data_IF_528228882211
#
_entry.id   IF_528228882211
#
_cell.length_a   1.000
_cell.length_b   1.000
_cell.length_c   1.000
_cell.angle_alpha   90.00
_cell.angle_beta   90.00
_cell.angle_gamma   90.00
#
_symmetry.space_group_name_H-M   'P 1'
#
loop_
_entity.id
_entity.type
_entity.pdbx_description
1 polymer ?
#
# COMPACT_ATOMS: atom_id res chain seq x y z
N UNK A 1 -4.40 16.46 7.78
CA UNK A 1 -5.52 17.95 7.07
C UNK A 1 -5.84 16.94 5.46
N UNK A 2 -7.31 16.82 5.32
CA UNK A 2 -7.62 16.42 3.95
C UNK A 2 -7.33 16.87 2.86
N UNK A 3 -6.61 18.98 2.71
CA UNK A 3 -6.64 19.57 2.21
C UNK A 3 -5.11 19.00 1.51
N UNK A 4 -4.05 19.23 2.56
CA UNK A 4 -2.64 18.49 1.83
C UNK A 4 -2.73 17.35 1.61
N UNK A 5 -3.57 16.23 1.77
CA UNK A 5 -3.72 15.40 1.55
C UNK A 5 -3.91 14.79 0.19
N UNK A 6 -5.22 16.02 -0.10
CA UNK A 6 -5.80 15.59 -2.03
C UNK A 6 -4.65 16.55 -2.33
N UNK A 7 -3.44 17.59 -2.28
CA UNK A 7 -2.55 18.14 -3.17
C UNK A 7 -1.32 16.97 -3.53
N UNK A 8 -1.45 16.18 -2.07
CA UNK A 8 -0.04 15.29 -2.21
C UNK A 8 -0.37 14.41 -3.67
N UNK A 9 -1.80 14.01 -3.41
CA UNK A 9 -2.15 13.13 -4.29
C UNK A 9 -2.11 13.64 -5.86
N UNK A 10 -2.88 14.84 -6.13
CA UNK A 10 -2.59 15.46 -7.47
C UNK A 10 -1.15 15.50 -7.61
N UNK A 11 -0.14 16.22 -7.02
CA UNK A 11 1.22 16.39 -7.04
C UNK A 11 1.76 14.63 -7.56
N UNK A 12 1.28 13.56 -7.22
CA UNK A 12 2.35 12.60 -7.42
C UNK A 12 1.28 11.89 -8.65
N UNK A 13 0.05 12.55 -9.14
CA UNK A 13 -0.70 11.78 -10.13
C UNK A 13 0.18 12.82 -11.24
N UNK A 14 0.77 13.64 -11.21
CA UNK A 14 1.02 14.54 -12.26
C UNK A 14 2.71 14.09 -12.77
N UNK A 15 3.29 13.77 -11.26
CA UNK A 15 4.55 13.42 -11.80
C UNK A 15 4.70 11.92 -12.86
N UNK A 16 3.76 11.15 -12.57
CA UNK A 16 3.63 9.88 -13.35
C UNK A 16 3.18 10.23 -14.13
N UNK A 17 2.57 11.13 -14.47
CA UNK A 17 2.28 11.15 -15.81
C UNK A 17 3.39 11.40 -16.77
N UNK A 18 4.13 12.51 -16.18
CA UNK A 18 5.64 12.81 -16.51
C UNK A 18 6.50 11.47 -16.64
N UNK A 19 6.19 10.37 -15.96
CA UNK A 19 7.20 9.07 -16.05
C UNK A 19 7.97 9.43 -15.44
N UNK A 20 7.76 9.91 -14.18
CA UNK A 20 8.42 9.54 -12.89
C UNK A 20 8.08 8.55 -12.42
N UNK A 21 8.97 7.91 -11.61
CA UNK A 21 9.07 6.78 -10.51
C UNK A 21 9.04 7.21 -9.18
N UNK A 22 8.19 7.04 -8.17
CA UNK A 22 7.50 7.44 -7.05
C UNK A 22 7.57 6.66 -5.80
N UNK A 23 8.77 6.66 -4.69
CA UNK A 23 9.35 5.75 -3.76
C UNK A 23 8.28 6.71 -2.68
N UNK A 24 7.00 5.65 -2.15
CA UNK A 24 6.50 6.39 -0.99
C UNK A 24 6.08 5.48 -0.17
N UNK A 25 7.15 5.89 1.08
CA UNK A 25 7.03 4.79 2.71
C UNK A 25 6.04 5.33 3.44
N UNK A 26 4.91 4.29 4.38
CA UNK A 26 3.82 5.15 4.88
C UNK A 26 3.50 3.72 5.51
N UNK A 27 2.85 4.41 6.38
CA UNK A 27 1.92 3.09 7.20
C UNK A 27 0.31 3.60 6.97
N UNK A 28 -0.01 5.26 6.41
CA UNK A 28 -1.58 4.92 6.23
C UNK A 28 -2.01 4.78 4.61
N UNK A 29 -2.29 3.70 4.60
CA UNK A 29 -3.02 3.18 3.46
C UNK A 29 -4.20 4.02 2.93
N UNK A 30 -4.54 4.69 3.23
CA UNK A 30 -5.62 6.00 2.58
C UNK A 30 -4.97 6.44 2.41
N UNK A 31 -4.04 6.79 2.23
CA UNK A 31 -3.42 8.46 1.36
C UNK A 31 -2.97 7.31 0.20
N UNK A 32 -2.41 6.63 0.12
CA UNK A 32 -1.86 5.95 -0.89
C UNK A 32 -2.62 4.92 -1.71
N UNK A 33 -4.27 4.83 -1.12
CA UNK A 33 -4.82 3.64 -2.12
C UNK A 33 -5.19 4.26 -3.84
N UNK A 34 -5.23 5.30 -3.75
CA UNK A 34 -5.57 5.31 -5.38
C UNK A 34 -4.40 6.10 -5.88
N UNK A 35 -3.18 5.63 -5.85
CA UNK A 35 -1.54 6.04 -6.14
C UNK A 35 -1.12 5.33 -6.38
N UNK A 36 -1.10 3.88 -5.58
CA UNK A 36 0.07 2.73 -5.83
C UNK A 36 0.15 2.14 -7.59
N UNK A 37 1.18 1.43 -7.50
CA UNK A 37 0.97 0.47 -8.87
C UNK A 37 1.74 -0.94 -8.24
N UNK A 38 2.80 -0.91 -6.89
CA UNK A 38 3.41 -1.80 -6.20
C UNK A 38 3.48 -1.48 -5.44
N UNK A 39 3.21 -2.18 -4.73
CA UNK A 39 3.51 -2.15 -3.13
C UNK A 39 4.38 -3.43 -2.03
N UNK A 40 5.32 -2.96 -1.71
CA UNK A 40 5.99 -3.82 -1.19
C UNK A 40 6.08 -3.75 0.18
N UNK A 41 5.23 -5.02 1.15
CA UNK A 41 5.21 -5.12 2.80
C UNK A 41 6.13 -5.08 3.30
N UNK A 42 6.82 -4.31 4.56
CA UNK A 42 7.94 -4.43 5.15
C UNK A 42 7.74 -4.88 6.74
N UNK A 43 8.64 -5.87 7.40
CA UNK A 43 8.23 -6.01 8.40
C UNK A 43 9.95 -6.72 9.07
N UNK A 44 10.21 -6.01 10.01
CA UNK A 44 11.74 -5.56 11.20
C UNK A 44 12.87 -5.45 10.16
N UNK A 45 12.81 -4.72 8.84
CA UNK A 45 13.50 -4.29 8.09
C UNK A 45 13.48 -5.33 6.97
N UNK A 46 12.75 -6.15 6.79
CA UNK A 46 13.16 -6.71 5.40
C UNK A 46 10.97 -7.17 5.26
N UNK A 47 11.43 -7.31 3.67
CA UNK A 47 10.24 -7.31 2.32
C UNK A 47 9.72 -8.63 2.46
N UNK A 48 8.52 -8.68 3.08
CA UNK A 48 7.93 -9.74 3.28
C UNK A 48 6.84 -10.10 2.19
N UNK A 49 6.18 -9.13 1.42
CA UNK A 49 5.46 -9.55 0.57
C UNK A 49 5.51 -7.88 -0.21
N UNK A 50 5.16 -8.58 -1.71
CA UNK A 50 5.24 -7.66 -3.09
C UNK A 50 3.86 -7.91 -3.63
N UNK A 51 3.01 -6.93 -3.90
CA UNK A 51 2.25 -6.96 -5.01
C UNK A 51 2.16 -6.14 -5.77
N UNK A 52 1.88 -6.36 -7.17
CA UNK A 52 1.57 -5.28 -8.53
C UNK A 52 0.31 -5.22 -8.39
N UNK A 53 -0.41 -3.92 -8.64
CA UNK A 53 -1.60 -3.45 -8.81
C UNK A 53 -2.71 -4.44 -9.65
N UNK A 54 -2.10 -4.16 -11.07
CA UNK A 54 -2.76 -5.06 -11.83
C UNK A 54 -2.58 -6.67 -12.31
N UNK A 55 -2.20 -7.35 -10.98
CA UNK A 55 -2.36 -8.78 -10.31
C UNK A 55 -3.20 -9.09 -9.20
N UNK A 56 -4.11 -7.91 -8.88
CA UNK A 56 -4.58 -8.22 -7.63
C UNK A 56 -5.79 -8.40 -7.77
N UNK A 57 -6.93 -8.87 -8.36
CA UNK A 57 -8.46 -9.16 -8.52
C UNK A 57 -9.02 -7.85 -7.71
N UNK A 58 -9.61 -8.12 -7.35
CA UNK A 58 -10.36 -7.10 -6.86
C UNK A 58 -10.47 -6.69 -5.49
N UNK A 59 -9.11 -7.25 -4.61
CA UNK A 59 -8.81 -6.63 -3.29
C UNK A 59 -8.06 -5.22 -3.49
N UNK A 60 -8.17 -4.43 -2.09
CA UNK A 60 -7.71 -3.04 -2.43
C UNK A 60 -6.56 -3.57 -1.44
N UNK A 61 -5.64 -2.35 -0.95
CA UNK A 61 -4.22 -2.41 -0.43
C UNK A 61 -4.49 -2.55 1.34
N UNK A 62 -5.90 -2.26 1.97
CA UNK A 62 -5.92 -2.72 2.76
C UNK A 62 -6.01 -4.34 3.19
N UNK A 63 -6.92 -5.08 2.27
CA UNK A 63 -6.97 -6.54 2.58
C UNK A 63 -5.48 -7.12 2.17
N UNK A 64 -4.84 -6.47 1.58
CA UNK A 64 -3.53 -7.21 1.19
C UNK A 64 -2.71 -7.36 1.94
N UNK A 65 -2.80 -5.66 2.69
CA UNK A 65 -1.56 -5.67 3.86
C UNK A 65 -1.85 -6.65 4.86
N UNK A 66 -3.19 -6.72 5.55
CA UNK A 66 -3.64 -7.58 6.62
C UNK A 66 -3.12 -8.85 6.42
N UNK A 67 -3.68 -9.29 5.11
CA UNK A 67 -3.51 -10.77 4.37
C UNK A 67 -2.23 -11.24 5.10
N UNK A 68 -1.16 -10.52 5.10
CA UNK A 68 0.61 -10.67 5.38
C UNK A 68 0.79 -10.37 6.58
N UNK A 69 0.19 -9.28 7.42
CA UNK A 69 1.08 -8.91 8.58
C UNK A 69 0.00 -9.42 9.87
N UNK A 70 -1.42 -9.53 9.13
CA UNK A 70 -2.29 -10.55 10.21
C UNK A 70 -1.57 -11.54 11.18
N UNK A 71 -1.36 -11.89 12.17
CA UNK A 71 -0.92 -13.07 12.95
C UNK A 71 -1.73 -13.96 12.68
N UNK A 72 -1.12 -15.46 12.09
CA UNK A 72 -2.46 -16.07 11.69
C UNK A 72 -2.55 -17.71 13.11
N UNK A 73 -2.97 -17.33 14.07
CA UNK A 73 -3.09 -18.54 15.07
C UNK A 73 -4.19 -18.56 15.55
N UNK A 74 -3.68 -17.99 14.98
CA UNK A 74 -4.34 -18.52 14.91
C UNK A 74 -5.34 -18.73 15.87
N UNK A 75 -4.30 -18.71 15.43
CA UNK A 75 -5.73 -19.02 16.09
C UNK A 75 -5.79 -19.16 16.42
N UNK A 76 -5.44 -18.71 15.85
CA UNK A 76 -5.47 -18.58 16.26
C UNK A 76 -5.84 -19.22 17.15
N UNK A 77 -6.31 -18.85 17.09
CA UNK A 77 -6.80 -19.03 16.93
C UNK A 77 -6.99 -19.45 17.98
N UNK A 78 -7.35 -19.17 17.99
CA UNK A 78 -7.72 -19.45 18.91
C UNK A 78 -8.29 -19.81 18.99
N UNK A 79 -7.83 -19.70 19.35
CA UNK A 79 -8.53 -19.50 19.98
C UNK A 79 -8.56 -19.90 20.50
#
# INVERSE_FOLDING_TARGET
DPAAIKELKEVVLELKEKGCTILISTHMLEMVKDLWDVMFVMEQGKIIATFNKNEIADKDIEELFFEVTEPKTGGEEHE
#
